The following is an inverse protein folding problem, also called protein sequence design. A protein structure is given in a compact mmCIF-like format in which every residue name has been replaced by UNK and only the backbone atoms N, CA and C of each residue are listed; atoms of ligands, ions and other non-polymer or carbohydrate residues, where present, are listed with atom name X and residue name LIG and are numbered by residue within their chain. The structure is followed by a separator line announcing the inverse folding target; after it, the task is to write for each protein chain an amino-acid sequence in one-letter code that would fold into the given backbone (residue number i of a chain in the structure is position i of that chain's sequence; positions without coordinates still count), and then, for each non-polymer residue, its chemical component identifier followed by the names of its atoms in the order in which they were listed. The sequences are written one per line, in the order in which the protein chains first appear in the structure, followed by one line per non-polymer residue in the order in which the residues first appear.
data_IF_053683976819
#
_entry.id   IF_053683976819
#
_cell.length_a   1.000
_cell.length_b   1.000
_cell.length_c   1.000
_cell.angle_alpha   90.00
_cell.angle_beta   90.00
_cell.angle_gamma   90.00
#
_symmetry.space_group_name_H-M   'P 1'
#
loop_
_entity.id
_entity.type
_entity.pdbx_description
1 polymer ?
#
# COMPACT_ATOMS: atom_id res chain seq x y z
N UNK A 1 0.65 -20.60 -1.15
CA UNK A 1 0.87 -19.26 -1.27
C UNK A 1 0.75 -18.76 -0.08
N UNK A 2 0.03 -19.37 0.75
CA UNK A 2 -0.55 -19.54 2.45
C UNK A 2 0.60 -18.62 2.90
N UNK A 3 1.69 -19.22 3.06
CA UNK A 3 2.98 -19.09 3.82
C UNK A 3 3.04 -17.26 3.72
N UNK A 4 2.94 -17.00 2.38
CA UNK A 4 3.02 -15.14 2.18
C UNK A 4 1.91 -14.60 2.24
N UNK A 5 0.64 -15.06 2.06
CA UNK A 5 -0.59 -13.99 2.67
C UNK A 5 -0.04 -13.96 4.31
N UNK A 6 -0.15 -15.50 5.22
CA UNK A 6 0.62 -14.81 6.68
C UNK A 6 1.57 -14.01 6.75
N UNK A 7 2.53 -14.30 6.04
CA UNK A 7 3.55 -12.86 6.14
C UNK A 7 3.07 -11.47 6.06
N UNK A 8 2.50 -11.53 5.09
CA UNK A 8 2.22 -9.94 4.54
C UNK A 8 1.13 -10.07 5.34
N UNK A 9 0.01 -10.45 6.09
CA UNK A 9 -0.24 -10.45 7.45
C UNK A 9 0.21 -9.49 8.57
N UNK A 10 1.97 -10.18 9.15
CA UNK A 10 2.36 -9.78 9.71
C UNK A 10 2.82 -8.43 9.24
N UNK A 11 3.31 -8.39 8.45
CA UNK A 11 4.04 -6.62 8.29
C UNK A 11 3.51 -5.89 8.06
N UNK A 12 1.40 -6.26 7.32
CA UNK A 12 0.95 -5.04 7.26
C UNK A 12 0.48 -4.53 8.72
N UNK A 13 0.50 -5.92 9.57
CA UNK A 13 0.16 -5.26 10.95
C UNK A 13 -1.57 -4.89 11.15
N UNK A 14 -1.84 -3.89 11.58
CA UNK A 14 -3.34 -3.60 11.31
C UNK A 14 -4.18 -2.56 10.20
N UNK A 15 -3.02 -2.51 9.49
CA UNK A 15 -3.31 -1.86 8.14
C UNK A 15 -4.29 -2.75 7.53
N UNK A 16 -4.55 -4.11 7.53
CA UNK A 16 -5.36 -4.81 7.20
C UNK A 16 -5.92 -6.09 8.05
N UNK A 17 -6.78 -5.94 8.12
CA UNK A 17 -7.99 -7.48 8.61
C UNK A 17 -7.10 -8.74 8.61
N UNK A 18 -6.65 -8.77 7.28
CA UNK A 18 -6.94 -10.32 6.72
C UNK A 18 -5.80 -10.47 5.44
N UNK A 19 -5.42 -11.26 5.01
CA UNK A 19 -4.41 -11.43 3.40
C UNK A 19 -5.23 -12.69 3.24
N UNK A 20 -5.46 -12.65 1.70
CA UNK A 20 -6.16 -13.63 1.16
C UNK A 20 -6.06 -14.01 0.06
N UNK A 21 -5.79 -15.30 -0.56
CA UNK A 21 -5.75 -14.96 -2.27
C UNK A 21 -6.98 -14.88 -3.05
N UNK A 22 -7.01 -14.74 -4.43
CA UNK A 22 -7.96 -13.71 -5.51
C UNK A 22 -7.57 -14.44 -6.52
N UNK A 23 -8.94 -15.41 -6.81
CA UNK A 23 -9.31 -15.68 -8.16
C UNK A 23 -10.09 -15.17 -9.16
N UNK A 24 -10.09 -13.90 -8.75
CA UNK A 24 -10.77 -12.99 -9.56
C UNK A 24 -10.06 -11.79 -10.43
N UNK A 25 -8.88 -11.29 -9.84
CA UNK A 25 -8.11 -10.55 -10.41
C UNK A 25 -6.65 -11.55 -11.57
N UNK A 26 -6.87 -10.63 -12.40
CA UNK A 26 -6.51 -10.93 -13.72
C UNK A 26 -4.59 -9.76 -13.85
N UNK A 27 -5.12 -8.89 -14.19
CA UNK A 27 -4.48 -8.26 -14.27
C UNK A 27 -3.67 -6.95 -13.42
N UNK A 28 -4.29 -7.28 -12.16
CA UNK A 28 -3.69 -6.73 -11.15
C UNK A 28 -3.17 -7.66 -9.97
N UNK A 29 -1.97 -7.02 -9.26
CA UNK A 29 -1.50 -8.03 -8.00
C UNK A 29 -1.84 -8.29 -6.72
N UNK A 30 -2.65 -7.17 -6.77
CA UNK A 30 -3.45 -7.34 -5.26
C UNK A 30 -4.35 -6.45 -5.32
N UNK A 31 -5.61 -6.50 -4.83
CA UNK A 31 -7.06 -5.71 -4.17
C UNK A 31 -6.64 -4.90 -3.31
N UNK A 32 -7.34 -4.13 -2.23
CA UNK A 32 -8.57 -4.11 -1.51
C UNK A 32 -9.69 -4.20 -1.20
N UNK A 33 -10.24 -5.15 -0.35
CA UNK A 33 -11.32 -5.15 -0.36
C UNK A 33 -12.30 -4.98 0.80
N UNK A 34 -13.21 -4.46 0.97
CA UNK A 34 -13.95 -3.91 2.66
C UNK A 34 -14.31 -5.88 3.15
N UNK A 35 -14.07 -5.79 4.50
CA UNK A 35 -14.53 -6.41 5.15
C UNK A 35 -16.28 -6.17 5.69
N UNK A 36 -17.38 -7.18 5.91
CA UNK A 36 -18.73 -7.24 5.78
C UNK A 36 -19.12 -5.88 6.60
N UNK A 37 -18.35 -5.45 7.92
CA UNK A 37 -18.77 -4.20 8.58
C UNK A 37 -18.44 -3.00 8.69
N UNK A 38 -17.10 -2.66 7.55
CA UNK A 38 -16.05 -2.08 7.24
C UNK A 38 -17.03 -0.97 6.77
N UNK A 39 -16.51 0.36 6.90
CA UNK A 39 -17.18 1.93 5.85
C UNK A 39 -16.38 1.87 4.57
N UNK A 40 -16.88 1.99 3.59
CA UNK A 40 -16.89 2.35 2.57
C UNK A 40 -15.54 3.70 2.59
N UNK A 41 -14.29 3.56 1.44
CA UNK A 41 -13.79 4.47 1.47
C UNK A 41 -14.31 6.10 1.07
N UNK A 42 -15.67 6.20 0.21
CA UNK A 42 -16.87 7.08 0.07
C UNK A 42 -17.17 7.36 1.57
N UNK A 43 -18.11 6.55 1.84
CA UNK A 43 -18.91 6.60 2.97
C UNK A 43 -17.69 7.38 4.49
N UNK A 44 -16.39 6.54 4.19
CA UNK A 44 -15.57 7.90 5.20
C UNK A 44 -15.30 9.62 4.43
N UNK A 45 -15.05 9.03 3.54
CA UNK A 45 -15.34 10.59 3.12
C UNK A 45 -16.30 11.44 3.65
N UNK A 46 -17.27 10.79 2.80
CA UNK A 46 -19.21 11.93 3.07
C UNK A 46 -19.07 12.25 4.72
N UNK A 47 -18.74 11.09 5.36
CA UNK A 47 -18.70 11.35 6.82
C UNK A 47 -18.04 12.23 7.19
N UNK A 48 -16.38 12.24 7.15
CA UNK A 48 -15.49 13.60 7.11
C UNK A 48 -16.23 14.71 6.80
N UNK A 49 -16.74 15.12 5.78
CA UNK A 49 -16.94 16.15 5.25
C UNK A 49 -18.51 16.48 5.93
N UNK A 50 -19.02 15.58 7.40
CA UNK A 50 -20.21 15.78 8.10
C UNK A 50 -20.20 16.28 9.16
N UNK A 51 -18.66 15.23 9.69
CA UNK A 51 -18.50 15.46 11.30
C UNK A 51 -17.62 16.76 11.34
N UNK A 52 -17.11 17.44 10.60
CA UNK A 52 -16.54 18.99 10.62
C UNK A 52 -17.73 20.29 11.63
N UNK A 53 -18.71 19.64 12.06
CA UNK A 53 -19.51 20.42 13.09
C UNK A 53 -19.60 19.77 14.19
N UNK A 54 -19.35 18.89 14.63
CA UNK A 54 -19.52 18.00 16.27
C UNK A 54 -18.17 17.53 16.59
N UNK A 55 -17.23 18.08 17.47
CA UNK A 55 -15.98 17.37 17.43
C UNK A 55 -16.00 16.36 18.93
N UNK A 56 -16.56 15.52 18.30
CA UNK A 56 -16.11 14.08 19.89
C UNK A 56 -16.71 12.79 18.37
N UNK A 57 -15.20 12.14 17.97
CA UNK A 57 -15.43 11.04 17.25
C UNK A 57 -14.08 10.83 16.29
N UNK A 58 -12.90 10.75 16.67
CA UNK A 58 -11.83 10.27 16.07
C UNK A 58 -10.96 8.98 16.35
N UNK A 59 -11.84 8.63 17.28
CA UNK A 59 -12.04 6.70 16.94
C UNK A 59 -12.55 6.33 16.17
N UNK A 60 -13.51 6.91 15.63
CA UNK A 60 -14.08 6.26 14.59
C UNK A 60 -13.34 5.68 12.83
N UNK A 61 -12.70 6.74 13.13
CA UNK A 61 -11.63 7.45 11.87
C UNK A 61 -10.41 5.82 11.67
N UNK A 62 -10.07 5.68 13.02
CA UNK A 62 -8.90 4.86 13.24
C UNK A 62 -9.97 3.23 13.02
N UNK A 63 -10.97 2.90 12.98
CA UNK A 63 -11.58 1.74 13.42
C UNK A 63 -12.00 1.01 11.78
N UNK A 64 -11.89 2.06 10.50
CA UNK A 64 -12.44 2.03 9.10
C UNK A 64 -11.19 1.25 8.23
N UNK A 65 -10.12 1.21 9.02
CA UNK A 65 -8.69 0.92 7.94
C UNK A 65 -8.74 -1.04 8.48
N UNK A 66 -9.37 -1.38 10.04
CA UNK A 66 -9.42 -2.51 10.75
C UNK A 66 -10.12 -3.47 10.26
N UNK A 67 -10.73 -3.31 9.01
CA UNK A 67 -11.70 -4.26 8.23
C UNK A 67 -11.29 -4.28 7.34
N UNK A 68 -10.02 -3.23 6.36
CA UNK A 68 -9.78 -4.18 4.81
C UNK A 68 -9.14 -5.20 4.98
N UNK A 69 -9.67 -6.13 3.86
CA UNK A 69 -9.50 -7.47 3.13
C UNK A 69 -8.08 -7.02 1.89
N UNK A 70 -6.89 -7.50 2.42
CA UNK A 70 -5.97 -7.91 0.72
C UNK A 70 -6.09 -9.09 0.52
N UNK A 71 -6.41 -8.49 -1.06
CA UNK A 71 -6.35 -10.10 -2.09
C UNK A 71 -5.42 -10.01 -2.79
N UNK A 72 -4.44 -10.81 -2.68
CA UNK A 72 -3.36 -11.39 -3.28
C UNK A 72 -3.52 -12.07 -4.80
N UNK A 73 -2.84 -11.97 -5.79
CA UNK A 73 -3.34 -12.58 -7.13
C UNK A 73 -1.54 -13.33 -7.68
N UNK A 74 -1.94 -14.77 -7.46
CA UNK A 74 -0.41 -15.58 -7.27
C UNK A 74 -0.01 -15.87 -8.58
N UNK A 75 -0.91 -15.38 -9.99
CA UNK A 75 -0.81 -15.54 -11.25
C UNK A 75 0.16 -13.94 -11.45
N UNK A 76 0.14 -13.37 -11.20
CA UNK A 76 1.12 -11.95 -11.24
C UNK A 76 2.34 -12.19 -10.86
N UNK A 77 3.07 -11.92 -11.81
CA UNK A 77 4.39 -11.55 -11.79
C UNK A 77 4.91 -10.70 -10.50
N UNK A 78 4.94 -9.78 -10.22
CA UNK A 78 4.89 -9.24 -8.86
C UNK A 78 4.63 -9.90 -8.00
N UNK A 79 3.90 -10.79 -7.66
CA UNK A 79 3.59 -11.45 -6.36
C UNK A 79 4.17 -12.45 -6.38
N UNK A 80 4.55 -13.13 -7.66
CA UNK A 80 5.65 -14.28 -7.32
C UNK A 80 7.08 -13.76 -7.40
N UNK A 81 7.48 -12.59 -7.61
CA UNK A 81 8.55 -11.91 -7.17
C UNK A 81 8.90 -11.76 -5.51
N UNK A 82 7.75 -11.37 -5.04
CA UNK A 82 7.33 -10.93 -3.67
C UNK A 82 7.53 -12.07 -3.11
N UNK A 83 7.08 -13.34 -3.49
CA UNK A 83 7.59 -14.60 -2.98
C UNK A 83 8.92 -14.76 -2.62
N UNK A 84 9.19 -14.67 -3.97
CA UNK A 84 11.03 -14.97 -3.94
C UNK A 84 11.94 -14.05 -3.47
N UNK A 85 11.23 -12.32 -3.24
CA UNK A 85 12.02 -11.87 -1.95
C UNK A 85 11.73 -12.39 -0.48
N UNK A 86 10.74 -12.61 -0.16
CA UNK A 86 10.20 -13.23 1.16
C UNK A 86 11.10 -14.49 1.36
N UNK A 87 11.32 -14.99 0.57
CA UNK A 87 12.27 -16.56 0.80
C UNK A 87 13.49 -16.21 1.26
N UNK A 88 13.95 -15.16 0.07
CA UNK A 88 15.46 -15.13 -0.02
C UNK A 88 15.88 -14.00 0.94
N UNK A 89 15.29 -12.88 1.67
CA UNK A 89 15.86 -12.06 2.46
C UNK A 89 14.43 -10.84 3.20
N UNK A 90 13.58 -11.79 3.91
CA UNK A 90 12.53 -11.21 4.55
C UNK A 90 12.69 -9.83 4.90
N UNK A 91 14.21 -9.60 5.85
CA UNK A 91 14.27 -8.03 6.22
C UNK A 91 14.52 -7.20 5.29
N UNK A 92 15.18 -7.56 4.37
CA UNK A 92 15.80 -6.46 3.62
C UNK A 92 14.51 -5.16 2.54
N UNK A 93 15.67 -3.78 2.85
CA UNK A 93 14.60 -2.79 2.80
C UNK A 93 14.18 -2.68 1.24
N UNK A 94 14.44 -3.49 0.62
CA UNK A 94 13.83 -3.46 -0.94
C UNK A 94 12.93 -4.66 -0.52
N UNK A 95 12.64 -5.61 -0.41
CA UNK A 95 11.94 -6.60 0.27
C UNK A 95 10.32 -5.58 1.06
N UNK A 96 11.05 -4.98 2.01
CA UNK A 96 9.70 -4.11 2.77
C UNK A 96 9.07 -3.41 1.64
N UNK A 97 9.84 -2.12 1.26
CA UNK A 97 9.68 -1.51 0.46
C UNK A 97 8.18 -2.06 -0.73
N UNK A 98 9.25 -3.31 -1.34
CA UNK A 98 7.99 -4.16 -2.22
C UNK A 98 6.66 -4.59 -1.39
N UNK A 99 6.62 -4.80 -0.34
CA UNK A 99 5.61 -5.01 0.33
C UNK A 99 4.55 -3.86 0.54
N UNK A 100 4.88 -2.72 1.08
CA UNK A 100 3.88 -1.41 1.27
C UNK A 100 3.74 -0.88 -0.43
N UNK A 101 4.60 -1.09 -1.28
CA UNK A 101 4.50 -0.56 -2.77
C UNK A 101 3.03 -1.92 -3.27
N UNK A 102 3.01 -2.98 -2.87
CA UNK A 102 2.05 -4.16 -3.39
C UNK A 102 0.54 -3.05 -2.24
N UNK A 103 0.81 -3.22 -1.69
CA UNK A 103 -0.70 -2.54 -0.34
C UNK A 103 -0.74 -1.12 -1.00
N UNK A 104 0.11 -0.16 -1.47
CA UNK A 104 -0.15 1.18 -1.78
C UNK A 104 -0.71 1.33 -2.66
N UNK A 105 -0.41 0.53 -3.79
CA UNK A 105 -1.31 0.52 -5.04
C UNK A 105 -2.61 -0.13 -5.36
N UNK A 106 -2.37 -1.41 -4.77
CA UNK A 106 -4.00 -2.17 -3.92
C UNK A 106 -4.99 -0.66 -3.36
N UNK A 107 -4.46 -0.37 -2.48
CA UNK A 107 -5.23 0.89 -1.82
C UNK A 107 -5.56 1.97 -2.85
N UNK A 108 -4.68 2.03 -3.49
CA UNK A 108 -5.00 3.56 -4.57
C UNK A 108 -6.12 3.35 -5.59
N UNK A 109 -5.92 2.12 -6.38
CA UNK A 109 -6.95 1.56 -6.69
C UNK A 109 -8.32 0.80 -6.29
N UNK A 110 -8.06 0.99 -4.65
CA UNK A 110 -9.35 0.35 -4.26
C UNK A 110 -9.78 1.76 -3.36
N UNK A 111 -9.83 3.30 -4.08
CA UNK A 111 -10.06 4.33 -3.64
C UNK A 111 -10.14 4.71 -2.24
N UNK A 112 -8.99 3.93 -1.38
CA UNK A 112 -8.37 4.37 0.23
C UNK A 112 -7.59 5.06 0.18
N UNK A 113 -7.42 5.97 1.13
CA UNK A 113 -6.46 6.87 1.61
C UNK A 113 -4.85 6.54 1.56
N UNK A 114 -3.99 6.75 0.60
CA UNK A 114 -2.47 6.85 1.15
C UNK A 114 -2.42 8.00 2.90
N UNK A 115 -1.53 6.71 3.47
CA UNK A 115 -1.36 7.78 4.90
C UNK A 115 -0.16 8.39 4.67
N UNK A 116 0.69 8.07 4.35
CA UNK A 116 2.22 8.96 3.66
C UNK A 116 2.12 8.81 2.16
N UNK A 117 1.51 9.94 1.77
CA UNK A 117 1.75 10.04 0.01
C UNK A 117 3.47 10.12 0.00
N UNK A 118 4.36 11.14 0.84
CA UNK A 118 5.84 11.21 0.70
C UNK A 118 6.38 10.16 0.62
N UNK A 119 6.17 9.12 1.43
CA UNK A 119 6.92 7.57 1.66
C UNK A 119 6.14 6.85 0.18
N UNK A 120 5.26 6.67 -0.23
CA UNK A 120 4.89 6.18 -1.53
C UNK A 120 5.84 6.98 -2.39
N UNK A 121 5.49 8.46 -2.77
CA UNK A 121 6.41 8.93 -3.79
C UNK A 121 7.94 8.70 -3.39
N UNK A 122 8.42 8.53 -2.71
CA UNK A 122 9.95 8.40 -2.82
C UNK A 122 10.16 6.66 -2.98
N UNK A 123 9.21 5.70 -2.28
CA UNK A 123 9.66 4.24 -3.51
C UNK A 123 9.44 4.27 -4.89
N UNK A 124 8.17 5.04 -5.01
CA UNK A 124 8.48 5.65 -6.42
C UNK A 124 9.26 6.02 -7.39
N UNK A 125 9.79 6.94 -7.03
CA UNK A 125 10.84 7.52 -7.52
C UNK A 125 11.89 6.73 -7.09
N UNK A 126 12.84 5.82 -6.06
CA UNK A 126 13.95 4.90 -6.03
C UNK A 126 13.54 4.44 -6.75
N UNK A 127 12.36 3.63 -7.05
CA UNK A 127 12.07 2.35 -8.19
C UNK A 127 12.11 3.26 -10.03
N UNK A 128 12.11 4.64 -9.91
CA UNK A 128 11.99 5.22 -11.13
C UNK A 128 14.03 5.19 -11.49
N UNK A 129 14.72 5.53 -10.27
CA UNK A 129 16.06 5.70 -10.51
C UNK A 129 16.61 3.96 -10.84
N UNK A 130 16.12 3.31 -10.13
CA UNK A 130 17.07 1.60 -10.30
C UNK A 130 16.71 1.56 -11.83
N UNK A 131 15.29 1.39 -12.41
CA UNK A 131 14.70 1.03 -13.47
C UNK A 131 15.61 2.37 -14.32
N UNK A 132 16.20 3.34 -14.06
CA UNK A 132 16.35 4.37 -15.15
C UNK A 132 17.91 4.06 -15.13
N UNK A 133 18.88 3.22 -14.26
CA UNK A 133 19.70 3.06 -14.27
C UNK A 133 20.67 2.22 -15.75
N UNK A 134 20.51 1.92 -16.47
CA UNK A 134 20.04 1.10 -17.55
C UNK A 134 20.04 2.61 -18.52
N UNK A 135 20.00 3.45 -18.64
CA UNK A 135 19.57 4.56 -19.71
C UNK A 135 20.54 5.51 -19.17
N UNK A 136 21.73 5.80 -19.35
CA UNK A 136 22.41 6.69 -20.21
C UNK A 136 22.57 8.11 -19.06
N UNK A 137 23.82 8.09 -18.77
CA UNK A 137 24.29 9.14 -17.82
C UNK A 137 23.71 10.74 -17.43
N UNK A 138 23.88 11.19 -16.43
CA UNK A 138 23.59 12.54 -16.38
C UNK A 138 22.94 13.18 -15.38
N UNK A 139 22.53 13.84 -14.22
CA UNK A 139 22.05 14.70 -13.31
C UNK A 139 21.90 14.26 -12.02
N UNK A 140 22.91 14.88 -11.30
CA UNK A 140 22.59 14.82 -10.07
C UNK A 140 22.00 16.38 -10.19
N UNK A 141 20.13 15.64 -9.16
CA UNK A 141 19.53 16.76 -8.72
C UNK A 141 19.64 17.21 -7.25
N UNK A 142 20.81 18.20 -7.19
CA UNK A 142 20.87 19.28 -5.75
C UNK A 142 19.51 19.20 -5.78
N UNK A 143 18.66 18.76 -4.17
CA UNK A 143 17.75 19.58 -3.41
C UNK A 143 18.15 21.04 -2.74
N UNK A 144 17.98 21.63 -3.87
CA UNK A 144 17.83 23.25 -3.58
C UNK A 144 16.52 23.08 -2.81
N UNK A 145 16.39 23.49 -0.94
CA UNK A 145 15.60 23.89 -0.34
C UNK A 145 15.41 25.26 -0.63
N UNK A 146 13.71 25.55 -0.95
CA UNK A 146 13.17 26.52 -0.59
C UNK A 146 12.15 26.25 0.14
N UNK A 147 12.06 27.18 1.22
CA UNK A 147 13.12 28.26 1.81
C UNK A 147 11.90 29.09 1.88
N UNK A 148 10.99 29.22 2.85
CA UNK A 148 10.12 30.80 3.16
C UNK A 148 9.63 31.47 1.90
N UNK A 149 8.50 31.93 1.67
CA UNK A 149 7.70 33.13 1.92
C UNK A 149 6.29 32.67 1.84
#
# INVERSE_FOLDING_TARGET
YEPLATWLKKQLGERVQKVQLSDRLVDSPATLVQGEWGMSPMMQRYMKSQTTSSASDSSFAIGSRNQAILEINPRHSVVQKLKAAMEAAPEADATQDMVMMVFETAALLGGYNIENPADFARRVTKLMDEAGGDAGAGGSVEAEVLGQQ
#
